data_IF_211828761432
#
_entry.id   IF_211828761432
#
_cell.length_a   1.000
_cell.length_b   1.000
_cell.length_c   1.000
_cell.angle_alpha   90.00
_cell.angle_beta   90.00
_cell.angle_gamma   90.00
#
_symmetry.space_group_name_H-M   'P 1'
#
loop_
_entity.id
_entity.type
_entity.pdbx_description
1 polymer ?
#
# COMPACT_ATOMS: atom_id res chain seq x y z
N UNK A 1 10.12 1.61 24.54
CA UNK A 1 8.90 2.77 25.42
C UNK A 1 8.02 3.47 24.65
N UNK A 2 8.72 4.02 23.36
CA UNK A 2 7.68 5.05 22.65
C UNK A 2 6.78 4.53 22.18
N UNK A 3 6.87 3.20 21.26
CA UNK A 3 5.89 2.02 20.76
C UNK A 3 5.06 1.87 21.85
N UNK A 4 5.67 1.30 22.86
CA UNK A 4 4.29 0.71 23.94
C UNK A 4 3.50 1.78 24.58
N UNK A 5 3.66 2.65 24.24
CA UNK A 5 3.17 4.20 24.97
C UNK A 5 2.37 4.61 23.90
N UNK A 6 2.54 4.36 22.60
CA UNK A 6 1.25 4.44 20.92
C UNK A 6 0.76 3.82 21.44
N UNK A 7 1.16 2.49 21.14
CA UNK A 7 0.04 0.89 21.32
C UNK A 7 -0.66 1.14 22.52
N UNK A 8 -0.46 1.75 23.59
CA UNK A 8 -1.42 2.00 24.91
C UNK A 8 -2.40 2.73 24.58
N UNK A 9 -2.03 3.66 23.70
CA UNK A 9 -2.50 5.01 23.86
C UNK A 9 -3.74 5.01 22.83
N UNK A 10 -3.58 4.56 21.72
CA UNK A 10 -3.99 4.60 20.25
C UNK A 10 -4.63 3.59 19.84
N UNK A 11 -3.96 2.77 20.26
CA UNK A 11 -4.58 1.14 19.25
C UNK A 11 -5.89 0.83 19.66
N UNK A 12 -6.74 0.47 19.05
CA UNK A 12 -7.74 0.27 18.98
C UNK A 12 -7.76 -1.49 18.17
N UNK A 13 -8.05 -2.34 19.05
CA UNK A 13 -8.32 -3.93 18.78
C UNK A 13 -9.55 -4.15 18.29
N UNK A 14 -10.43 -2.87 18.56
CA UNK A 14 -12.33 -3.74 18.49
C UNK A 14 -12.54 -3.76 16.60
N UNK A 15 -13.47 -4.38 16.13
CA UNK A 15 -13.87 -4.05 14.76
C UNK A 15 -14.24 -2.72 14.38
N UNK A 16 -14.03 -2.73 13.29
CA UNK A 16 -14.03 -0.92 12.96
C UNK A 16 -13.50 -0.26 13.27
N UNK A 17 -12.60 -0.42 14.17
CA UNK A 17 -11.56 0.75 14.87
C UNK A 17 -10.82 1.65 13.81
N UNK A 18 -11.19 3.19 14.01
CA UNK A 18 -10.69 3.91 13.16
C UNK A 18 -9.41 4.03 13.21
N UNK A 19 -8.35 3.61 14.65
CA UNK A 19 -7.17 3.83 14.83
C UNK A 19 -6.40 2.46 14.92
N UNK A 20 -5.43 1.87 14.51
CA UNK A 20 -4.75 0.81 14.68
C UNK A 20 -3.37 0.57 14.10
N UNK A 21 -2.50 0.95 15.40
CA UNK A 21 -1.05 1.05 15.20
C UNK A 21 -0.26 -0.33 14.83
N UNK A 22 0.91 -0.17 13.97
CA UNK A 22 1.42 -1.20 13.39
C UNK A 22 2.45 -0.84 13.82
N UNK A 23 3.74 -1.81 13.72
CA UNK A 23 5.21 -1.61 13.89
C UNK A 23 5.90 -1.46 12.98
N UNK A 24 6.56 -0.63 12.58
CA UNK A 24 7.30 -0.51 11.24
C UNK A 24 8.35 -0.07 11.19
N UNK A 25 9.99 -0.87 11.72
CA UNK A 25 11.25 -0.69 11.58
C UNK A 25 11.59 -0.23 9.72
N UNK A 26 12.16 0.35 9.28
CA UNK A 26 12.11 1.26 7.74
C UNK A 26 12.70 -0.03 6.83
N UNK A 27 13.65 -0.49 7.54
CA UNK A 27 14.47 -1.84 6.20
C UNK A 27 15.59 -2.38 7.14
N UNK A 28 15.90 -3.63 6.17
CA UNK A 28 16.89 -4.40 6.38
C UNK A 28 18.24 -3.11 6.32
N UNK A 29 18.26 -2.08 5.34
CA UNK A 29 19.14 -1.41 5.69
C UNK A 29 19.12 -0.50 6.92
N UNK A 30 18.42 -0.02 7.40
CA UNK A 30 18.57 1.25 8.42
C UNK A 30 17.93 0.38 9.68
N UNK A 31 17.87 -0.74 9.71
CA UNK A 31 17.33 -1.32 11.39
C UNK A 31 18.69 -2.60 11.36
N UNK A 32 19.19 -2.46 13.05
CA UNK A 32 19.77 -3.72 13.50
C UNK A 32 19.16 -5.10 13.43
N UNK A 33 19.90 -6.24 13.31
CA UNK A 33 18.95 -7.71 13.64
C UNK A 33 18.47 -7.89 14.88
N UNK A 34 18.90 -7.32 16.43
CA UNK A 34 18.21 -7.38 17.62
C UNK A 34 16.83 -6.36 17.40
N UNK A 35 16.94 -5.27 16.51
CA UNK A 35 15.68 -4.69 16.57
C UNK A 35 14.43 -5.09 16.07
N UNK A 36 14.49 -5.86 14.76
CA UNK A 36 14.19 -6.68 13.94
C UNK A 36 13.22 -7.46 15.13
N UNK A 37 14.21 -8.39 15.38
CA UNK A 37 14.03 -9.68 16.13
C UNK A 37 13.05 -8.90 17.76
N UNK A 38 13.50 -8.40 18.42
CA UNK A 38 12.81 -7.58 19.52
C UNK A 38 11.52 -7.00 19.15
N UNK A 39 11.70 -6.29 17.94
CA UNK A 39 10.34 -5.99 17.28
C UNK A 39 9.08 -7.13 16.69
N UNK A 40 9.72 -8.17 16.57
CA UNK A 40 8.22 -9.20 16.10
C UNK A 40 8.05 -10.01 17.34
N UNK A 41 9.01 -9.86 18.33
CA UNK A 41 8.33 -10.86 19.87
C UNK A 41 7.57 -9.48 20.23
N UNK A 42 7.82 -8.34 20.05
CA UNK A 42 7.15 -7.39 21.26
C UNK A 42 5.71 -7.12 20.43
N UNK A 43 5.62 -7.11 18.79
CA UNK A 43 4.55 -7.11 18.15
C UNK A 43 3.57 -7.79 18.46
N UNK A 44 3.99 -9.01 18.72
CA UNK A 44 2.63 -10.39 19.19
C UNK A 44 2.40 -10.53 20.17
N UNK A 45 3.33 -9.63 21.27
CA UNK A 45 2.49 -10.05 22.74
C UNK A 45 1.78 -8.14 22.71
N UNK A 46 1.90 -8.04 22.07
CA UNK A 46 0.89 -6.41 21.51
C UNK A 46 -0.37 -6.87 20.49
N UNK A 47 -0.23 -7.80 19.73
CA UNK A 47 -1.03 -8.39 19.21
C UNK A 47 -1.53 -7.22 17.79
N UNK A 48 -0.51 -6.75 17.58
CA UNK A 48 -0.52 -5.58 16.79
C UNK A 48 0.78 -6.16 15.29
N UNK A 49 0.05 -5.44 13.91
CA UNK A 49 0.71 -6.32 12.93
C UNK A 49 2.09 -5.41 12.60
N UNK A 50 3.30 -5.88 11.91
CA UNK A 50 4.24 -5.33 11.35
C UNK A 50 4.54 -4.92 9.98
N UNK A 51 5.21 -4.13 9.45
CA UNK A 51 5.36 -3.61 8.17
C UNK A 51 6.84 -3.35 7.81
N UNK A 52 7.32 -3.59 7.06
CA UNK A 52 8.89 -3.11 6.57
C UNK A 52 8.73 -3.28 5.19
N UNK A 53 9.92 -2.17 4.51
CA UNK A 53 10.36 -2.08 3.13
C UNK A 53 10.91 -3.50 2.90
N UNK A 54 11.00 -4.14 2.11
CA UNK A 54 11.61 -5.40 1.98
C UNK A 54 11.43 -5.47 -0.22
N UNK A 55 12.59 -6.09 -0.86
CA UNK A 55 12.98 -6.41 -1.96
C UNK A 55 12.54 -5.34 -2.50
N UNK A 56 13.12 -4.39 -2.69
CA UNK A 56 12.58 -3.09 -3.52
C UNK A 56 13.67 -2.83 -3.99
N UNK A 57 14.99 -2.92 -4.41
CA UNK A 57 16.18 -2.78 -4.75
C UNK A 57 17.24 -4.02 -4.71
N UNK A 58 17.57 -3.68 -5.97
CA UNK A 58 18.91 -4.96 -6.11
C UNK A 58 20.24 -4.52 -5.29
N UNK A 59 20.18 -2.94 -4.18
CA UNK A 59 21.44 -3.13 -3.91
C UNK A 59 20.92 -3.72 -2.23
N UNK A 60 19.50 -3.81 -2.25
CA UNK A 60 19.17 -4.22 -0.68
C UNK A 60 19.72 -5.48 -0.94
N UNK A 61 19.41 -6.62 -2.17
CA UNK A 61 19.75 -7.89 -2.17
C UNK A 61 21.29 -7.65 -2.12
N UNK A 62 21.85 -7.12 -2.61
CA UNK A 62 23.94 -7.21 -2.39
C UNK A 62 24.22 -6.85 -1.15
N UNK A 63 23.82 -6.13 -0.28
CA UNK A 63 23.91 -5.55 1.07
C UNK A 63 23.52 -7.11 2.04
N UNK A 64 22.21 -7.24 1.87
CA UNK A 64 21.67 -8.89 2.43
C UNK A 64 22.95 -9.66 2.32
N UNK A 65 23.35 -10.28 1.06
CA UNK A 65 24.37 -10.85 0.97
C UNK A 65 25.56 -10.88 1.19
N UNK A 66 26.18 -10.26 1.02
CA UNK A 66 27.84 -9.63 0.92
C UNK A 66 27.81 -9.14 2.61
N UNK A 67 27.06 -8.46 3.41
CA UNK A 67 26.87 -8.64 4.33
C UNK A 67 26.42 -9.35 5.24
N UNK A 68 25.35 -9.67 5.40
CA UNK A 68 24.42 -10.73 6.29
C UNK A 68 24.54 -12.54 6.09
N UNK A 69 25.42 -12.49 4.50
CA UNK A 69 24.98 -13.89 3.99
C UNK A 69 24.02 -14.61 3.66
N UNK A 70 23.21 -13.70 3.44
CA UNK A 70 21.55 -14.45 2.99
C UNK A 70 20.83 -13.06 2.34
N UNK A 71 19.74 -13.79 1.13
CA UNK A 71 18.94 -13.12 0.98
C UNK A 71 17.94 -12.03 2.08
N UNK A 72 17.15 -10.73 1.48
CA UNK A 72 16.65 -9.88 1.86
C UNK A 72 15.12 -11.15 2.77
N UNK A 73 14.95 -11.85 1.88
CA UNK A 73 13.76 -12.67 3.06
C UNK A 73 14.22 -13.80 3.89
N UNK A 74 15.02 -14.46 3.30
CA UNK A 74 15.92 -15.29 4.29
C UNK A 74 16.52 -14.22 5.29
N UNK A 75 16.70 -13.37 5.41
CA UNK A 75 17.07 -12.18 6.39
C UNK A 75 15.88 -12.01 7.26
N UNK A 76 14.74 -11.82 6.92
CA UNK A 76 13.42 -11.69 7.88
C UNK A 76 12.53 -12.60 8.38
N UNK A 77 13.13 -13.67 7.98
CA UNK A 77 12.19 -14.90 8.38
C UNK A 77 14.08 -15.41 9.53
N UNK A 78 14.99 -15.07 9.42
CA UNK A 78 15.75 -15.52 10.24
C UNK A 78 15.46 -14.64 11.89
N UNK A 79 14.76 -13.19 11.50
CA UNK A 79 14.53 -12.25 12.85
C UNK A 79 12.68 -12.69 13.08
N UNK A 80 12.15 -13.68 12.68
CA UNK A 80 10.58 -13.69 13.06
C UNK A 80 9.75 -13.02 12.21
N UNK A 81 9.86 -12.45 10.83
CA UNK A 81 9.51 -11.28 10.19
C UNK A 81 8.64 -12.29 9.33
N UNK A 82 7.85 -13.59 9.60
CA UNK A 82 6.60 -14.26 8.85
C UNK A 82 5.88 -14.30 9.51
N UNK A 83 4.95 -14.64 8.65
CA UNK A 83 3.18 -15.12 9.07
C UNK A 83 1.90 -14.19 8.39
N UNK A 84 0.83 -14.23 8.90
CA UNK A 84 -0.33 -13.38 8.80
C UNK A 84 -0.40 -11.73 9.31
N UNK A 85 0.45 -11.95 10.47
CA UNK A 85 0.58 -10.59 11.07
C UNK A 85 1.41 -9.41 10.09
N UNK A 86 2.31 -9.97 9.40
CA UNK A 86 3.31 -9.56 8.65
C UNK A 86 3.21 -9.24 6.72
N UNK A 87 3.47 -7.81 6.77
CA UNK A 87 3.28 -7.48 5.23
C UNK A 87 4.86 -6.74 4.65
N UNK A 88 5.02 -6.99 3.19
CA UNK A 88 6.13 -6.20 3.21
C UNK A 88 5.79 -5.33 2.09
N UNK A 89 6.48 -3.28 1.75
CA UNK A 89 6.08 -3.17 0.75
C UNK A 89 7.10 -3.13 -0.68
N UNK A 90 6.61 -2.91 -1.62
CA UNK A 90 7.55 -2.97 -3.01
C UNK A 90 7.54 -4.53 -3.26
N UNK A 91 8.20 -5.09 -2.77
CA UNK A 91 8.44 -7.05 -3.06
C UNK A 91 8.95 -7.14 -4.44
N UNK A 92 9.56 -6.33 -5.62
CA UNK A 92 9.95 -6.53 -6.52
C UNK A 92 10.78 -7.48 -6.83
N UNK A 93 12.02 -7.21 -6.18
CA UNK A 93 12.81 -8.19 -6.03
C UNK A 93 12.84 -10.02 -5.28
N UNK A 94 12.11 -10.16 -4.98
CA UNK A 94 11.85 -12.17 -4.79
C UNK A 94 11.96 -12.81 -5.91
N UNK A 95 12.79 -13.73 -5.61
CA UNK A 95 12.84 -15.33 -6.53
C UNK A 95 11.69 -15.80 -6.79
N UNK A 96 10.61 -16.88 -7.58
CA UNK A 96 9.91 -17.69 -7.88
C UNK A 96 9.92 -18.37 -6.23
N UNK A 97 10.73 -18.58 -6.21
CA UNK A 97 10.72 -19.70 -4.83
C UNK A 97 10.77 -19.14 -2.96
N UNK A 98 10.98 -17.33 -3.36
CA UNK A 98 10.95 -16.59 -2.11
C UNK A 98 9.36 -16.23 -2.00
N UNK A 99 8.73 -16.32 -3.66
CA UNK A 99 7.39 -16.05 -3.50
C UNK A 99 6.47 -17.16 -2.92
N UNK A 100 7.02 -18.16 -3.39
CA UNK A 100 6.35 -19.56 -2.64
C UNK A 100 6.23 -19.39 -1.25
N UNK A 101 6.88 -19.30 -0.58
CA UNK A 101 7.41 -19.40 0.82
C UNK A 101 6.35 -17.99 1.35
N UNK A 102 6.37 -17.09 0.43
CA UNK A 102 5.62 -15.64 1.27
C UNK A 102 4.16 -16.32 1.11
N UNK A 103 3.87 -16.99 0.26
CA UNK A 103 2.18 -18.03 0.26
C UNK A 103 2.20 -18.60 1.04
N UNK A 104 3.28 -19.62 1.17
CA UNK A 104 3.01 -20.93 2.08
C UNK A 104 3.13 -20.49 3.27
N UNK A 105 3.37 -19.09 4.07
CA UNK A 105 4.02 -18.13 5.36
C UNK A 105 2.33 -16.93 5.35
N UNK A 106 1.98 -16.84 3.99
CA UNK A 106 0.56 -16.34 4.47
C UNK A 106 0.63 -14.79 4.99
N UNK A 107 1.71 -14.55 4.20
CA UNK A 107 2.94 -13.46 4.37
C UNK A 107 1.94 -11.96 3.80
N UNK A 108 2.18 -10.77 3.46
CA UNK A 108 1.37 -9.54 2.53
C UNK A 108 2.22 -8.91 2.07
N UNK A 109 1.56 -8.84 0.64
CA UNK A 109 2.68 -7.60 -0.22
C UNK A 109 1.76 -6.42 -0.52
N UNK A 110 2.57 -4.79 -0.07
CA UNK A 110 1.66 -3.54 -0.36
C UNK A 110 2.58 -3.52 -1.82
N UNK A 111 1.83 -3.66 -2.58
CA UNK A 111 2.59 -3.15 -3.86
C UNK A 111 2.22 -1.39 -4.37
N UNK A 112 3.24 -1.01 -4.61
CA UNK A 112 3.53 0.84 -4.76
C UNK A 112 4.13 1.13 -6.17
N UNK A 113 3.37 0.66 -7.55
CA UNK A 113 3.44 0.76 -8.65
C UNK A 113 4.34 2.20 -8.89
N UNK A 114 3.54 3.10 -8.58
CA UNK A 114 3.84 4.67 -9.43
C UNK A 114 5.63 4.91 -8.51
N UNK A 115 5.49 4.24 -7.19
CA UNK A 115 6.87 4.76 -6.99
C UNK A 115 8.19 3.82 -7.56
N UNK A 116 7.46 2.90 -7.78
CA UNK A 116 8.63 1.63 -7.91
C UNK A 116 9.38 2.46 -9.13
N UNK A 117 7.89 2.67 -10.16
CA UNK A 117 8.85 3.09 -11.34
C UNK A 117 9.34 4.76 -11.51
N UNK A 118 8.73 5.43 -10.45
CA UNK A 118 9.72 6.66 -10.09
C UNK A 118 11.06 6.54 -9.95
N UNK A 119 10.86 5.75 -8.98
CA UNK A 119 12.41 5.62 -8.43
C UNK A 119 13.71 4.64 -9.68
N UNK A 120 12.75 3.95 -10.39
CA UNK A 120 13.63 3.11 -11.13
C UNK A 120 13.70 1.74 -10.23
N UNK A 121 13.12 1.12 -9.53
CA UNK A 121 13.23 0.48 -8.34
C UNK A 121 13.36 -1.13 -9.54
N UNK A 122 11.96 -1.14 -10.22
CA UNK A 122 11.67 -2.06 -11.05
C UNK A 122 10.13 -2.54 -10.96
N UNK A 123 9.66 -3.87 -11.52
CA UNK A 123 8.48 -4.21 -11.64
C UNK A 123 8.14 -4.89 -10.56
N UNK A 124 7.29 -5.24 -9.58
CA UNK A 124 7.24 -6.46 -8.60
C UNK A 124 6.30 -7.34 -9.77
N UNK A 125 7.09 -9.01 -8.96
CA UNK A 125 6.03 -9.90 -9.78
C UNK A 125 4.50 -10.16 -9.01
N UNK A 126 3.62 -9.11 -8.99
CA UNK A 126 2.53 -9.38 -8.53
C UNK A 126 1.19 -10.23 -9.34
N UNK A 127 1.53 -10.95 -10.46
CA UNK A 127 0.53 -11.82 -11.08
C UNK A 127 1.18 -13.05 -10.04
N UNK A 128 2.75 -13.02 -10.22
CA UNK A 128 2.76 -14.60 -9.44
C UNK A 128 2.85 -14.81 -7.71
N UNK A 129 2.64 -13.51 -7.41
CA UNK A 129 2.73 -13.03 -5.99
C UNK A 129 0.86 -13.93 -5.77
N UNK A 130 0.20 -13.24 -6.53
CA UNK A 130 -1.14 -13.44 -6.68
C UNK A 130 -1.66 -15.29 -6.73
N UNK A 131 -0.75 -16.11 -7.57
CA UNK A 131 -1.02 -16.98 -7.59
C UNK A 131 -0.33 -18.05 -6.94
N UNK A 132 0.27 -17.81 -6.57
CA UNK A 132 1.24 -18.45 -5.24
C UNK A 132 0.21 -18.29 -3.81
N UNK A 133 -0.99 -17.28 -3.83
CA UNK A 133 -1.31 -17.30 -2.66
C UNK A 133 -1.27 -16.17 -2.01
N UNK A 134 -0.29 -15.16 -1.90
CA UNK A 134 0.06 -13.77 -1.65
C UNK A 134 -0.54 -13.00 -1.40
N UNK A 135 -1.34 -12.28 0.04
CA UNK A 135 -1.69 -11.38 0.06
C UNK A 135 -1.65 -10.06 -0.13
N UNK A 136 -2.25 -9.48 -1.26
CA UNK A 136 -1.57 -8.21 -2.16
C UNK A 136 -2.44 -7.19 -2.10
N UNK A 137 -1.87 -5.92 -1.61
CA UNK A 137 -3.00 -5.07 -1.65
C UNK A 137 -2.06 -3.82 -2.21
N UNK A 138 -2.64 -2.84 -3.23
CA UNK A 138 -2.12 -1.44 -3.61
C UNK A 138 -1.71 -0.45 -2.40
N UNK A 139 -1.27 0.09 -2.13
CA UNK A 139 -0.40 0.82 -1.97
C UNK A 139 0.09 2.71 -2.39
N UNK A 140 0.05 3.97 -2.08
CA UNK A 140 0.46 4.94 -2.63
C UNK A 140 2.17 5.22 -2.57
N UNK A 141 2.73 4.49 -0.91
CA UNK A 141 4.27 4.62 -0.74
C UNK A 141 3.99 6.12 -0.60
N UNK A 142 5.18 6.97 -0.20
CA UNK A 142 5.63 8.15 0.73
C UNK A 142 5.34 9.41 -0.43
N UNK A 143 5.02 10.89 -0.50
CA UNK A 143 4.86 11.68 -1.20
C UNK A 143 5.96 12.36 -1.79
N UNK A 144 7.57 11.32 -1.23
CA UNK A 144 8.49 11.97 -2.22
C UNK A 144 8.50 11.51 -2.96
N UNK A 145 7.74 10.00 -3.11
CA UNK A 145 8.64 8.93 -4.42
C UNK A 145 7.21 8.85 -5.38
N UNK A 146 6.16 9.24 -4.48
CA UNK A 146 4.53 9.16 -5.18
C UNK A 146 3.43 10.61 -5.03
N UNK A 147 3.91 11.94 -5.83
CA UNK A 147 3.30 13.29 -5.51
C UNK A 147 1.67 13.20 -5.97
N UNK A 148 1.43 12.91 -6.43
CA UNK A 148 -0.41 12.21 -6.98
C UNK A 148 -1.05 11.83 -5.53
N UNK A 149 -0.56 10.89 -4.73
CA UNK A 149 -1.08 10.01 -3.47
C UNK A 149 -2.91 9.17 -4.10
N UNK A 150 -2.81 9.37 -5.13
CA UNK A 150 -3.85 8.76 -6.17
C UNK A 150 -3.61 7.08 -5.79
N UNK A 151 -4.89 6.79 -5.66
CA UNK A 151 -5.00 5.17 -5.29
C UNK A 151 -5.50 5.04 -6.94
N UNK A 152 -6.41 5.66 -7.16
CA UNK A 152 -6.86 5.00 -8.54
C UNK A 152 -5.81 5.20 -9.74
N UNK A 153 -4.60 5.87 -9.50
CA UNK A 153 -3.69 6.40 -10.81
C UNK A 153 -2.91 4.91 -10.68
N UNK A 154 -2.49 4.48 -9.15
CA UNK A 154 -2.39 3.52 -8.70
C UNK A 154 -2.24 1.99 -9.56
N UNK A 155 -4.23 1.92 -9.27
CA UNK A 155 -5.05 0.89 -10.18
C UNK A 155 -4.28 0.96 -11.53
N UNK A 156 -3.84 2.19 -12.06
CA UNK A 156 -4.26 2.17 -13.43
C UNK A 156 -3.04 2.23 -14.23
N UNK A 157 -1.60 2.16 -13.14
CA UNK A 157 -0.57 2.13 -13.25
C UNK A 157 -0.58 0.60 -13.20
N UNK A 158 -0.67 -0.06 -11.86
CA UNK A 158 -0.66 -1.40 -12.15
C UNK A 158 -1.35 -2.37 -13.00
N UNK A 159 -2.44 -2.04 -13.67
CA UNK A 159 -3.26 -2.84 -14.53
C UNK A 159 -1.78 -2.56 -15.70
N UNK A 160 -1.78 -2.02 -16.11
CA UNK A 160 -1.08 -1.44 -17.48
C UNK A 160 0.56 -1.71 -17.15
N UNK A 161 1.05 -1.64 -16.41
CA UNK A 161 3.12 -2.18 -15.70
C UNK A 161 2.73 -3.86 -16.39
N UNK A 162 2.37 -4.49 -15.25
CA UNK A 162 2.08 -6.01 -15.28
C UNK A 162 1.40 -6.68 -16.39
N UNK A 163 0.88 -6.27 -17.64
CA UNK A 163 0.57 -6.61 -18.97
C UNK A 163 1.61 -6.98 -19.86
N UNK A 164 2.78 -5.76 -19.52
CA UNK A 164 3.59 -5.35 -20.64
C UNK A 164 4.54 -6.88 -20.31
N UNK A 165 4.77 -7.79 -19.20
CA UNK A 165 5.45 -8.86 -19.19
C UNK A 165 4.57 -10.24 -18.96
N UNK A 166 3.25 -9.82 -18.70
CA UNK A 166 2.34 -11.55 -18.57
C UNK A 166 1.56 -11.62 -19.24
N UNK A 167 1.22 -10.37 -20.20
CA UNK A 167 -0.04 -10.28 -21.41
C UNK A 167 -1.54 -10.04 -20.51
N UNK A 168 -2.67 -9.40 -21.84
CA UNK A 168 -3.61 -9.04 -20.74
C UNK A 168 -4.67 -9.56 -20.30
N UNK A 169 -4.31 -10.86 -19.88
CA UNK A 169 -5.35 -11.72 -19.20
C UNK A 169 -4.50 -11.19 -17.73
N UNK A 170 -3.67 -11.77 -17.98
CA UNK A 170 -2.75 -11.82 -16.11
C UNK A 170 -3.39 -10.74 -15.23
N UNK A 171 -3.85 -9.72 -15.71
CA UNK A 171 -4.11 -8.39 -14.61
C UNK A 171 -5.57 -7.62 -15.62
N UNK A 172 -6.65 -8.57 -15.20
CA UNK A 172 -8.21 -7.60 -15.57
C UNK A 172 -8.06 -6.92 -14.23
N UNK A 173 -9.08 -6.10 -14.70
CA UNK A 173 -9.97 -4.86 -14.11
C UNK A 173 -10.17 -4.98 -13.00
N UNK A 174 -10.75 -6.58 -12.62
CA UNK A 174 -11.43 -6.71 -11.57
C UNK A 174 -10.62 -7.11 -10.35
N UNK A 175 -9.68 -7.52 -10.72
CA UNK A 175 -7.92 -8.00 -9.88
C UNK A 175 -7.75 -6.80 -9.64
N UNK A 176 -7.27 -5.79 -10.13
CA UNK A 176 -6.34 -4.83 -9.86
C UNK A 176 -7.58 -4.03 -8.50
N UNK A 177 -8.90 -3.70 -9.03
CA UNK A 177 -9.80 -3.53 -7.85
C UNK A 177 -10.45 -4.09 -6.39
N UNK A 178 -9.97 -5.51 -6.59
CA UNK A 178 -9.68 -6.59 -5.59
C UNK A 178 -8.80 -5.82 -4.57
N UNK A 179 -7.52 -5.90 -5.65
CA UNK A 179 -6.60 -5.71 -4.66
C UNK A 179 -6.24 -4.39 -3.91
N UNK A 180 -6.77 -3.17 -4.55
CA UNK A 180 -6.75 -1.93 -3.80
C UNK A 180 -8.06 -1.56 -3.15
N UNK A 181 -9.07 -2.41 -2.76
CA UNK A 181 -10.02 -2.90 -1.63
C UNK A 181 -9.96 -3.92 -0.75
N UNK A 182 -10.50 -5.07 -1.11
CA UNK A 182 -10.44 -6.14 -0.56
C UNK A 182 -8.79 -6.72 0.12
N UNK A 183 -7.83 -6.63 -0.86
CA UNK A 183 -6.17 -7.18 -0.73
C UNK A 183 -6.08 -6.15 0.25
N UNK A 184 -5.65 -4.88 0.39
CA UNK A 184 -6.04 -3.76 1.49
C UNK A 184 -6.20 -4.47 3.02
N UNK A 185 -7.19 -4.57 3.05
CA UNK A 185 -8.23 -4.89 3.90
C UNK A 185 -7.52 -6.53 4.56
N UNK A 186 -7.34 -7.87 3.63
CA UNK A 186 -6.55 -8.78 3.91
C UNK A 186 -5.14 -8.25 4.61
N UNK A 187 -4.60 -7.72 4.30
CA UNK A 187 -2.87 -7.62 4.60
C UNK A 187 -3.17 -6.79 5.27
N UNK A 188 -3.46 -5.49 5.70
CA UNK A 188 -4.33 -5.11 7.24
C UNK A 188 -4.94 -5.64 8.37
N UNK A 189 -5.15 -7.40 8.22
CA UNK A 189 -5.91 -8.06 8.98
C UNK A 189 -7.21 -7.04 9.30
N UNK A 190 -8.07 -6.38 8.45
CA UNK A 190 -9.47 -6.00 8.78
C UNK A 190 -10.34 -6.59 8.20
N UNK A 191 -11.09 -7.59 8.23
CA UNK A 191 -12.23 -8.92 7.64
C UNK A 191 -13.25 -7.53 7.63
N UNK A 192 -13.42 -6.67 8.12
CA UNK A 192 -14.62 -5.93 7.79
C UNK A 192 -15.08 -4.84 6.53
N UNK A 193 -13.71 -4.39 6.34
CA UNK A 193 -13.76 -3.47 5.63
C UNK A 193 -13.33 -3.91 3.88
N UNK A 194 -12.98 -3.03 2.70
CA UNK A 194 -13.00 -3.44 1.43
C UNK A 194 -13.97 -4.17 0.63
N UNK A 195 -15.16 -4.03 0.99
CA UNK A 195 -16.32 -4.67 -0.01
C UNK A 195 -17.42 -3.90 0.67
N UNK A 196 -18.54 -3.88 -0.23
CA UNK A 196 -20.19 -3.08 0.08
C UNK A 196 -20.87 -4.77 -0.16
N UNK A 197 -21.31 -4.79 1.66
CA UNK A 197 -22.18 -6.23 1.82
C UNK A 197 -22.67 -5.48 3.60
N UNK A 198 -23.71 -5.98 3.33
CA UNK A 198 -24.48 -5.60 4.77
C UNK A 198 -23.39 -6.12 6.07
N UNK A 199 -23.46 -5.41 6.90
CA UNK A 199 -22.44 -5.38 8.10
C UNK A 199 -20.95 -5.36 8.03
N UNK A 200 -20.94 -4.99 6.84
CA UNK A 200 -18.94 -4.49 6.82
C UNK A 200 -19.56 -3.28 7.12
N UNK A 201 -17.99 -1.98 7.08
CA UNK A 201 -17.74 -0.52 7.42
C UNK A 201 -18.53 0.19 6.44
N UNK A 202 -18.93 1.18 6.18
CA UNK A 202 -19.51 1.97 5.75
C UNK A 202 -18.49 3.17 5.30
N UNK A 203 -17.22 2.17 4.35
CA UNK A 203 -16.25 3.23 3.79
C UNK A 203 -16.31 2.90 2.42
N UNK A 204 -16.86 3.91 1.56
CA UNK A 204 -17.25 4.07 -0.05
C UNK A 204 -15.91 4.74 -0.77
N UNK A 205 -16.05 5.00 -1.67
CA UNK A 205 -15.43 5.66 -3.05
C UNK A 205 -16.56 5.60 -4.05
N UNK A 206 -16.85 7.08 -4.40
CA UNK A 206 -17.88 7.20 -5.18
C UNK A 206 -17.19 8.04 -6.57
N UNK A 207 -16.89 7.67 -8.21
CA UNK A 207 -16.29 8.27 -8.67
C UNK A 207 -17.97 8.36 -9.89
N UNK A 208 -17.77 10.00 -10.55
CA UNK A 208 -18.53 10.52 -11.38
C UNK A 208 -18.03 9.74 -12.59
N UNK A 209 -19.02 8.91 -13.55
CA UNK A 209 -18.73 8.48 -14.67
C UNK A 209 -19.80 9.20 -16.07
N UNK A 210 -20.39 10.00 -15.84
CA UNK A 210 -21.75 10.43 -16.38
C UNK A 210 -20.75 12.07 -17.58
N UNK A 211 -19.20 11.68 -17.56
CA UNK A 211 -18.72 12.51 -18.37
C UNK A 211 -17.78 12.37 -19.37
N UNK A 212 -17.71 13.19 -20.00
CA UNK A 212 -17.35 13.07 -21.79
C UNK A 212 -15.75 11.71 -22.02
N UNK A 213 -14.91 11.87 -20.61
CA UNK A 213 -14.04 11.25 -20.98
C UNK A 213 -14.34 9.69 -20.62
N UNK A 214 -15.73 9.07 -20.43
CA UNK A 214 -16.46 7.90 -20.21
C UNK A 214 -17.30 8.16 -21.01
N UNK A 215 -17.73 8.61 -22.25
CA UNK A 215 -18.50 8.59 -23.24
C UNK A 215 -18.31 7.57 -24.01
N UNK A 216 -19.23 6.48 -24.04
CA UNK A 216 -19.26 4.47 -24.78
C UNK A 216 -18.85 3.65 -23.61
N UNK A 217 -18.45 4.21 -22.82
CA UNK A 217 -17.66 2.99 -21.81
C UNK A 217 -18.06 2.24 -21.17
N UNK A 218 -19.84 3.02 -20.39
CA UNK A 218 -20.76 2.39 -19.54
C UNK A 218 -20.84 0.96 -19.42
N UNK A 219 -20.87 0.49 -20.33
CA UNK A 219 -21.03 -1.31 -20.71
C UNK A 219 -20.59 -2.23 -19.60
N UNK A 220 -19.34 -1.63 -19.34
CA UNK A 220 -18.74 -1.98 -17.95
C UNK A 220 -17.35 -1.11 -17.18
N UNK A 221 -18.37 -0.29 -16.31
CA UNK A 221 -17.99 0.90 -15.20
C UNK A 221 -16.56 0.27 -14.03
N UNK A 222 -16.12 -0.97 -14.21
CA UNK A 222 -15.26 -1.23 -13.92
C UNK A 222 -13.94 -1.48 -14.60
N UNK A 223 -14.18 -1.39 -15.91
CA UNK A 223 -13.50 -1.31 -16.77
C UNK A 223 -13.31 0.43 -17.26
N UNK A 224 -14.30 0.93 -17.60
CA UNK A 224 -14.19 2.51 -17.20
C UNK A 224 -13.22 3.02 -16.35
N UNK A 225 -13.20 3.01 -15.73
CA UNK A 225 -13.00 3.81 -14.40
C UNK A 225 -10.87 3.63 -14.10
N UNK A 226 -10.84 2.21 -14.80
CA UNK A 226 -9.32 2.39 -15.24
C UNK A 226 -8.46 2.41 -16.50
N UNK A 227 -9.53 2.41 -17.63
CA UNK A 227 -8.81 2.50 -18.91
C UNK A 227 -9.42 4.07 -19.04
N UNK A 228 -10.45 4.87 -18.95
CA UNK A 228 -10.84 6.23 -18.94
C UNK A 228 -10.64 7.27 -18.55
N UNK A 229 -10.57 8.00 -18.96
CA UNK A 229 -9.78 9.29 -18.29
C UNK A 229 -8.92 9.25 -17.38
N UNK A 230 -8.28 10.48 -16.77
CA UNK A 230 -6.85 11.00 -15.82
C UNK A 230 -6.98 10.52 -14.08
N UNK A 231 -7.90 9.57 -13.94
CA UNK A 231 -7.73 9.26 -12.33
C UNK A 231 -8.34 10.35 -11.38
N UNK A 232 -9.60 10.03 -11.92
CA UNK A 232 -10.45 11.44 -11.57
C UNK A 232 -10.49 11.38 -9.64
N UNK A 233 -10.84 12.47 -8.94
CA UNK A 233 -10.78 12.22 -7.62
C UNK A 233 -12.67 11.88 -7.22
N UNK A 234 -12.57 11.66 -6.20
CA UNK A 234 -13.99 10.65 -6.09
C UNK A 234 -15.04 11.93 -5.37
N UNK A 235 -16.01 11.74 -6.04
CA UNK A 235 -16.94 12.62 -5.72
C UNK A 235 -17.69 12.73 -4.82
N UNK A 236 -17.21 11.47 -4.42
CA UNK A 236 -18.19 10.88 -2.48
C UNK A 236 -16.98 10.26 -1.90
N UNK A 237 -16.55 10.58 -1.15
CA UNK A 237 -15.64 9.28 0.16
C UNK A 237 -16.33 9.49 1.38
N UNK A 238 -16.17 8.01 1.82
CA UNK A 238 -17.50 8.20 3.33
C UNK A 238 -16.27 6.99 4.01
N UNK A 239 -16.15 7.31 5.21
CA UNK A 239 -15.47 6.49 5.82
C UNK A 239 -16.14 6.54 7.71
N UNK A 240 -16.29 5.12 7.61
CA UNK A 240 -17.22 4.91 9.04
C UNK A 240 -18.56 5.37 8.97
N UNK A 241 -19.13 5.81 7.93
CA UNK A 241 -20.74 6.37 7.41
C UNK A 241 -20.29 7.61 7.31
N UNK A 242 -19.08 8.41 7.52
CA UNK A 242 -18.99 9.91 7.43
C UNK A 242 -18.43 10.77 6.21
N UNK A 243 -19.25 11.51 5.74
CA UNK A 243 -18.77 11.74 4.24
C UNK A 243 -17.71 12.73 4.56
N UNK A 244 -16.84 12.55 4.21
CA UNK A 244 -15.50 13.38 4.42
C UNK A 244 -15.13 13.89 2.88
N UNK A 245 -15.51 13.95 1.95
CA UNK A 245 -15.74 14.44 0.51
C UNK A 245 -16.73 14.38 -0.17
N UNK A 246 -17.49 15.95 -0.14
CA UNK A 246 -18.23 15.67 -1.22
C UNK A 246 -18.65 16.42 -2.36
N UNK A 247 -18.89 16.54 -3.74
CA UNK A 247 -18.50 16.52 -4.77
C UNK A 247 -17.20 17.16 -5.41
N UNK A 248 -16.36 15.74 -4.78
CA UNK A 248 -14.59 16.71 -4.84
C UNK A 248 -14.15 17.28 -3.69
N UNK A 249 -14.65 18.13 -2.43
CA UNK A 249 -13.96 19.19 -2.22
C UNK A 249 -14.48 18.15 -0.56
N UNK A 250 -13.31 18.41 -0.11
CA UNK A 250 -12.60 18.13 1.82
C UNK A 250 -14.30 19.00 2.50
N UNK A 251 -14.96 18.23 3.05
CA UNK A 251 -16.06 18.44 4.42
C UNK A 251 -15.09 19.19 5.39
N UNK A 252 -14.05 18.57 5.83
CA UNK A 252 -13.83 19.52 7.02
C UNK A 252 -12.23 20.12 7.13
N UNK A 253 -12.03 20.55 5.92
CA UNK A 253 -10.80 21.35 5.60
C UNK A 253 -11.19 22.80 4.33
N UNK A 254 -10.50 23.46 4.41
CA UNK A 254 -10.22 24.44 3.45
C UNK A 254 -9.01 23.97 2.47
N UNK A 255 -9.65 23.58 1.14
CA UNK A 255 -8.30 23.24 0.51
C UNK A 255 -7.10 24.04 0.10
N UNK A 256 -7.93 25.09 -0.04
CA UNK A 256 -7.20 26.79 -0.64
C UNK A 256 -5.79 27.35 0.65
N UNK A 257 -6.72 27.46 1.98
CA UNK A 257 -5.96 28.12 2.88
C UNK A 257 -4.83 26.95 2.94
N UNK A 258 -4.98 25.71 2.76
CA UNK A 258 -3.91 24.15 2.45
C UNK A 258 -2.94 24.77 1.53
N UNK A 259 -3.31 24.65 0.39
CA UNK A 259 -2.84 24.90 -0.76
C UNK A 259 -2.09 26.65 -0.54
N UNK A 260 -1.68 27.52 -0.08
CA UNK A 260 -1.60 28.73 0.12
C UNK A 260 -0.44 28.63 1.41
N UNK A 261 -1.00 27.40 2.22
CA UNK A 261 0.18 27.34 3.32
C UNK A 261 0.99 26.57 3.17
N UNK A 262 0.64 25.58 2.07
CA UNK A 262 1.70 24.22 1.77
C UNK A 262 2.85 24.86 0.65
N UNK A 263 2.45 26.06 -0.16
CA UNK A 263 3.76 26.48 -0.63
C UNK A 263 4.75 27.44 -0.27
N UNK A 264 4.06 28.18 0.84
CA UNK A 264 4.65 29.32 1.80
C UNK A 264 5.54 28.19 2.29
N UNK A 265 5.21 27.26 3.01
CA UNK A 265 6.40 26.16 3.25
C UNK A 265 7.42 25.73 3.19
N UNK A 266 6.75 25.24 1.19
CA UNK A 266 7.62 24.79 0.68
C UNK A 266 8.89 25.60 0.17
N UNK A 267 8.22 27.15 -0.06
CA UNK A 267 8.97 28.13 -1.00
C UNK A 267 10.26 28.58 0.57
N UNK A 268 9.40 28.60 1.34
CA UNK A 268 10.94 28.93 3.38
C UNK A 268 11.48 27.96 3.05
N UNK A 269 11.40 26.54 2.86
CA UNK A 269 12.29 25.50 2.55
C UNK A 269 13.24 25.45 1.68
N UNK A 270 13.01 26.11 0.18
CA UNK A 270 14.08 26.37 -0.64
C UNK A 270 14.69 27.01 -0.47
N UNK A 271 14.49 28.54 0.01
CA UNK A 271 15.14 29.88 0.35
C UNK A 271 16.25 29.38 1.33
N UNK A 272 15.72 28.41 2.63
CA UNK A 272 16.93 28.05 3.68
C UNK A 272 17.78 26.92 2.98
N UNK A 273 17.34 26.14 2.03
CA UNK A 273 18.49 25.22 1.28
C UNK A 273 19.14 26.21 0.16
N UNK A 274 19.13 27.39 0.18
CA UNK A 274 19.61 28.08 -0.65
C UNK A 274 19.35 27.55 -2.32
N UNK A 275 17.75 27.77 -2.72
CA UNK A 275 17.55 27.51 -3.96
C UNK A 275 16.70 28.78 -4.05
#
# INVERSE_FOLDING_TARGET
KDCDRLIAKYHDPDPFAMTRIVLAPCSPFSVTKESLAETAVFAREKKVFMHTHLAETNDEDDFCRQKLGMSPLEYMESVGWTGPDVWYAHGIWFTPEEIKRLGDMNCGVAHCPCSNLRLGSGICHVPALLEAGVRVGIAVDGSASNDSSNLLKEMQTALLVHRVGTGVSSMPPRKVIRMATRGGADILGQPEIGQIQPGMAADLALFRLDRIDFAGAMADPAHAVLFCGSAPRAEYTIVAGRVLVEKGELTGLDEREVFHRANDLAAGLLRRAGK
#
